data_IF_157018398843
#
_entry.id   IF_157018398843
#
_cell.length_a   1.000
_cell.length_b   1.000
_cell.length_c   1.000
_cell.angle_alpha   90.00
_cell.angle_beta   90.00
_cell.angle_gamma   90.00
#
_symmetry.space_group_name_H-M   'P 1'
#
loop_
_entity.id
_entity.type
_entity.pdbx_description
1 polymer ?
#
# COMPACT_ATOMS: atom_id res chain seq x y z
N UNK A 1 6.43 63.74 -0.62
CA UNK A 1 7.32 65.23 -1.81
C UNK A 1 7.89 64.58 -2.91
N UNK A 2 7.23 64.43 -3.87
CA UNK A 2 7.03 65.57 -5.31
C UNK A 2 8.42 64.69 -6.14
N UNK A 3 7.66 64.20 -7.12
CA UNK A 3 8.03 64.53 -8.62
C UNK A 3 8.70 63.86 -9.20
N UNK A 4 9.11 63.13 -10.76
CA UNK A 4 7.82 63.42 -11.83
C UNK A 4 8.75 62.92 -13.02
N UNK A 5 8.48 62.23 -14.10
CA UNK A 5 8.50 62.43 -15.34
C UNK A 5 9.74 61.93 -16.02
N UNK A 6 9.77 61.20 -17.29
CA UNK A 6 9.14 61.38 -18.54
C UNK A 6 9.99 60.62 -19.52
N UNK A 7 9.76 59.35 -20.28
CA UNK A 7 9.41 59.86 -21.94
C UNK A 7 10.45 59.59 -22.57
N UNK A 8 10.57 59.06 -23.66
CA UNK A 8 10.08 59.50 -25.22
C UNK A 8 11.36 57.99 -26.06
N UNK A 9 10.86 57.46 -26.67
CA UNK A 9 10.15 57.21 -27.93
C UNK A 9 11.10 57.67 -28.61
N UNK A 10 11.85 56.68 -30.50
CA UNK A 10 11.63 57.21 -31.04
C UNK A 10 12.22 55.43 -31.60
N UNK A 11 12.08 54.67 -32.44
CA UNK A 11 11.89 54.98 -34.28
C UNK A 11 12.51 54.60 -34.91
N UNK A 12 12.75 53.65 -36.04
CA UNK A 12 12.82 53.46 -37.40
C UNK A 12 14.19 52.84 -37.66
N UNK A 13 13.45 51.78 -38.71
CA UNK A 13 13.29 51.56 -40.03
C UNK A 13 14.41 50.56 -40.66
N UNK A 14 14.25 49.40 -41.30
CA UNK A 14 13.98 48.87 -42.60
C UNK A 14 15.30 48.58 -43.49
N UNK A 15 15.92 48.00 -43.73
CA UNK A 15 15.43 47.67 -45.47
C UNK A 15 16.59 46.77 -45.73
N UNK A 16 15.92 45.28 -46.16
CA UNK A 16 16.37 44.54 -47.49
C UNK A 16 17.63 44.06 -48.16
N UNK A 17 17.49 43.03 -48.19
CA UNK A 17 18.82 42.87 -49.58
C UNK A 17 18.53 41.45 -49.60
N UNK A 18 18.40 40.71 -50.50
CA UNK A 18 18.54 39.08 -51.43
C UNK A 18 19.72 39.03 -51.88
N UNK A 19 20.74 38.06 -52.21
CA UNK A 19 21.06 37.32 -52.84
C UNK A 19 21.34 36.22 -52.70
N UNK A 20 21.38 34.77 -53.86
CA UNK A 20 21.14 33.78 -54.63
C UNK A 20 22.57 33.62 -54.99
N UNK A 21 22.57 32.25 -54.46
CA UNK A 21 23.17 31.07 -55.05
C UNK A 21 24.83 31.01 -55.02
N UNK A 22 25.58 29.68 -54.75
CA UNK A 22 25.90 28.57 -56.06
C UNK A 22 26.56 27.52 -55.27
N UNK A 23 26.45 26.68 -55.85
CA UNK A 23 26.56 25.27 -55.59
C UNK A 23 28.20 24.36 -55.79
N UNK A 24 28.69 24.10 -54.66
CA UNK A 24 29.42 22.55 -55.17
C UNK A 24 29.75 21.97 -54.17
N UNK A 25 29.91 20.72 -54.64
CA UNK A 25 29.21 19.01 -54.58
C UNK A 25 30.34 18.52 -53.54
N UNK A 26 30.51 17.39 -53.42
CA UNK A 26 31.05 15.82 -52.52
C UNK A 26 31.64 16.43 -51.29
N UNK A 27 31.17 15.05 -50.75
CA UNK A 27 31.58 13.71 -50.25
C UNK A 27 30.78 12.97 -48.80
N UNK A 28 30.68 11.83 -49.30
CA UNK A 28 29.58 10.89 -48.56
C UNK A 28 30.88 10.09 -47.12
N UNK A 29 30.61 10.41 -45.76
CA UNK A 29 30.32 8.96 -45.22
C UNK A 29 29.81 9.26 -43.93
N UNK A 30 29.75 7.83 -43.35
CA UNK A 30 27.93 7.57 -43.13
C UNK A 30 27.53 7.89 -41.58
N UNK A 31 26.59 8.18 -41.30
CA UNK A 31 25.95 7.94 -40.18
C UNK A 31 26.00 7.10 -39.19
N UNK A 32 25.55 7.62 -38.15
CA UNK A 32 25.91 7.28 -36.76
C UNK A 32 24.19 7.35 -36.22
N UNK A 33 23.46 6.23 -36.31
CA UNK A 33 21.90 6.08 -35.77
C UNK A 33 21.92 6.94 -34.40
N UNK A 34 21.06 7.94 -33.69
CA UNK A 34 21.27 8.52 -33.17
C UNK A 34 19.96 7.96 -32.90
N UNK A 35 19.59 7.32 -32.04
CA UNK A 35 18.44 6.71 -31.46
C UNK A 35 17.36 7.96 -30.91
N UNK A 36 16.26 8.56 -31.47
CA UNK A 36 15.66 9.83 -30.52
C UNK A 36 15.35 9.12 -29.75
N UNK A 37 14.85 9.80 -28.26
CA UNK A 37 14.30 9.85 -27.07
C UNK A 37 12.97 9.09 -27.58
N UNK A 38 12.17 8.14 -27.14
CA UNK A 38 10.67 7.94 -27.30
C UNK A 38 10.05 9.11 -26.68
N UNK A 39 9.34 10.23 -27.33
CA UNK A 39 8.56 11.21 -26.42
C UNK A 39 7.33 10.45 -25.56
N UNK A 40 7.63 10.35 -24.28
CA UNK A 40 6.90 10.03 -23.60
C UNK A 40 5.12 10.60 -23.92
N UNK A 41 4.31 10.05 -24.23
CA UNK A 41 3.02 10.91 -24.55
C UNK A 41 1.93 11.33 -23.52
N UNK A 42 2.57 12.68 -23.35
CA UNK A 42 2.01 13.32 -22.12
C UNK A 42 0.47 12.81 -22.26
N UNK A 43 -0.18 12.43 -21.03
CA UNK A 43 -1.89 12.38 -20.92
C UNK A 43 -2.14 13.45 -21.09
N UNK A 44 -3.11 13.72 -21.75
CA UNK A 44 -3.76 15.10 -21.92
C UNK A 44 -4.53 15.18 -21.15
N UNK A 45 -5.01 16.52 -19.86
CA UNK A 45 -5.35 16.45 -18.57
C UNK A 45 -6.94 16.58 -19.52
N UNK A 46 -7.72 15.83 -18.85
CA UNK A 46 -9.23 15.96 -18.82
C UNK A 46 -9.52 17.03 -19.00
N UNK A 47 -10.84 17.27 -19.75
CA UNK A 47 -11.53 18.86 -19.76
C UNK A 47 -12.39 18.77 -18.26
N UNK A 48 -12.31 19.77 -17.72
CA UNK A 48 -13.03 20.41 -16.57
C UNK A 48 -13.80 19.48 -15.75
N UNK A 49 -13.26 19.22 -14.63
CA UNK A 49 -14.24 19.17 -13.54
C UNK A 49 -15.30 17.63 -13.29
N UNK A 50 -14.37 16.55 -13.72
CA UNK A 50 -15.04 15.48 -13.02
C UNK A 50 -15.19 15.31 -11.45
N UNK A 51 -16.08 14.49 -11.11
CA UNK A 51 -16.35 14.27 -9.59
C UNK A 51 -16.21 12.89 -9.21
N UNK A 52 -15.11 12.29 -7.94
CA UNK A 52 -14.40 11.48 -7.75
C UNK A 52 -14.83 11.13 -7.00
N UNK A 53 -15.67 9.99 -6.56
CA UNK A 53 -16.16 9.36 -5.28
C UNK A 53 -14.77 8.47 -4.54
N UNK A 54 -14.14 8.59 -3.20
CA UNK A 54 -12.84 8.45 -2.57
C UNK A 54 -13.75 7.34 -1.14
N UNK A 55 -14.00 6.24 -1.38
CA UNK A 55 -14.60 5.84 0.25
C UNK A 55 -13.44 4.89 0.84
N UNK A 56 -13.01 5.37 1.95
CA UNK A 56 -11.98 4.54 3.18
C UNK A 56 -12.85 4.03 4.27
N UNK A 57 -12.31 2.70 4.44
CA UNK A 57 -12.63 2.27 5.94
C UNK A 57 -12.78 2.46 7.03
N UNK A 58 -11.52 3.43 7.21
CA UNK A 58 -11.58 4.05 8.68
C UNK A 58 -10.15 4.98 8.90
N UNK A 59 -10.50 6.06 9.98
CA UNK A 59 -9.34 6.73 9.91
C UNK A 59 -8.61 6.47 11.61
N UNK A 60 -8.98 5.36 11.80
CA UNK A 60 -8.29 4.80 12.89
C UNK A 60 -6.86 4.17 12.81
N UNK A 61 -6.69 3.20 11.40
CA UNK A 61 -5.29 3.08 10.77
C UNK A 61 -4.51 4.44 10.06
N UNK A 62 -3.31 4.36 10.74
CA UNK A 62 -2.48 5.52 9.92
C UNK A 62 -2.59 5.50 8.50
N UNK A 63 -2.46 4.10 7.39
CA UNK A 63 -2.27 4.21 6.32
C UNK A 63 -3.38 4.70 5.65
N UNK A 64 -4.69 4.56 5.92
CA UNK A 64 -5.62 4.74 5.11
C UNK A 64 -6.42 7.01 5.27
N UNK A 65 -5.40 7.08 5.70
CA UNK A 65 -5.18 8.39 6.11
C UNK A 65 -4.42 9.16 5.28
N UNK A 66 -3.57 8.76 5.19
CA UNK A 66 -1.95 8.89 4.44
C UNK A 66 -2.88 8.48 2.59
N UNK A 67 -3.38 7.19 2.46
CA UNK A 67 -3.57 6.99 1.14
C UNK A 67 -5.30 8.17 0.46
N UNK A 68 -5.95 8.46 1.50
CA UNK A 68 -7.11 9.36 1.34
C UNK A 68 -6.28 10.13 1.04
N UNK A 69 -5.65 10.83 1.50
CA UNK A 69 -5.19 12.55 1.86
C UNK A 69 -4.18 12.54 0.56
N UNK A 70 -3.10 11.32 -0.07
CA UNK A 70 -2.25 11.72 -1.33
C UNK A 70 -2.98 11.37 -2.19
N UNK A 71 -4.21 11.01 -2.60
CA UNK A 71 -5.22 10.48 -3.77
C UNK A 71 -5.83 11.71 -3.76
N UNK A 72 -6.81 12.31 -2.42
CA UNK A 72 -7.09 13.22 -2.57
C UNK A 72 -6.69 14.43 -3.38
N UNK A 73 -5.15 14.91 -3.00
CA UNK A 73 -4.48 15.59 -3.26
C UNK A 73 -4.21 15.57 -4.64
N UNK A 74 -3.44 14.55 -5.08
CA UNK A 74 -3.30 13.95 -6.87
C UNK A 74 -4.21 14.43 -7.85
N UNK A 75 -5.40 14.01 -7.07
CA UNK A 75 -6.71 13.92 -8.15
C UNK A 75 -6.74 15.43 -8.33
N UNK A 76 -7.45 15.99 -7.15
CA UNK A 76 -7.77 17.51 -7.09
C UNK A 76 -6.33 18.77 -8.24
N UNK A 77 -4.66 18.02 -7.81
CA UNK A 77 -4.25 18.73 -8.60
C UNK A 77 -4.33 18.83 -10.09
N UNK A 78 -5.02 17.52 -10.63
CA UNK A 78 -5.59 17.44 -12.24
C UNK A 78 -6.42 18.03 -12.82
N UNK A 79 -7.12 18.77 -11.50
CA UNK A 79 -8.42 19.40 -11.92
C UNK A 79 -9.83 18.72 -11.01
N UNK A 80 -9.64 17.75 -11.09
CA UNK A 80 -11.08 17.01 -10.46
C UNK A 80 -11.28 17.64 -8.99
N UNK A 81 -12.74 17.22 -8.63
CA UNK A 81 -13.23 17.50 -7.62
C UNK A 81 -13.37 15.74 -6.55
N UNK A 82 -13.04 16.24 -5.38
CA UNK A 82 -13.10 14.55 -4.68
C UNK A 82 -14.09 14.58 -3.50
N UNK A 83 -14.80 13.74 -3.39
CA UNK A 83 -15.48 13.76 -2.20
C UNK A 83 -14.99 12.32 -1.72
N UNK A 84 -14.08 12.40 -0.74
CA UNK A 84 -13.68 11.46 0.36
C UNK A 84 -14.21 11.27 1.55
N UNK A 85 -14.85 10.24 2.19
CA UNK A 85 -14.92 9.92 3.01
C UNK A 85 -14.33 8.61 3.77
N UNK A 86 -15.01 8.40 4.96
CA UNK A 86 -14.44 7.39 6.10
C UNK A 86 -15.61 6.89 6.78
N UNK A 87 -15.54 5.50 6.56
CA UNK A 87 -16.67 4.44 7.09
C UNK A 87 -16.21 4.34 8.59
N UNK A 88 -15.72 4.33 9.50
CA UNK A 88 -14.73 4.43 11.06
C UNK A 88 -15.50 2.87 11.23
N UNK A 89 -14.81 1.59 9.73
CA UNK A 89 -14.95 0.16 10.06
C UNK A 89 -16.77 -0.29 10.43
N UNK A 90 -17.48 1.15 9.78
CA UNK A 90 -18.83 0.31 10.09
C UNK A 90 -19.27 0.15 8.48
N UNK A 91 -19.71 -1.54 8.03
CA UNK A 91 -20.61 -1.57 6.85
C UNK A 91 -22.00 -0.70 6.70
N UNK A 92 -22.09 -0.22 7.26
CA UNK A 92 -23.46 -0.04 6.82
C UNK A 92 -23.65 1.67 6.64
N UNK A 93 -22.38 2.29 7.22
CA UNK A 93 -22.04 3.40 6.83
C UNK A 93 -21.52 3.76 5.55
N UNK A 94 -20.30 3.08 5.30
CA UNK A 94 -19.83 2.62 3.68
C UNK A 94 -20.77 2.41 2.63
N UNK A 95 -21.84 1.60 2.87
CA UNK A 95 -23.13 1.49 1.95
C UNK A 95 -24.02 2.90 1.92
N UNK A 96 -24.51 3.32 3.15
CA UNK A 96 -24.95 4.33 2.85
C UNK A 96 -23.83 5.76 1.82
N UNK A 97 -23.17 5.74 2.59
CA UNK A 97 -21.33 6.86 1.72
C UNK A 97 -22.02 6.22 0.24
N UNK A 98 -21.33 5.04 -0.10
CA UNK A 98 -21.38 4.84 -1.38
C UNK A 98 -23.03 5.15 -2.20
N UNK A 99 -23.99 5.03 -1.86
CA UNK A 99 -24.93 4.75 -2.24
C UNK A 99 -25.36 6.82 -3.04
N UNK A 100 -24.82 7.58 -1.44
CA UNK A 100 -25.01 9.26 -1.61
C UNK A 100 -23.95 9.36 -2.92
N UNK A 101 -22.83 8.65 -3.02
CA UNK A 101 -21.81 9.35 -3.86
C UNK A 101 -22.72 8.85 -5.44
N UNK A 102 -22.87 7.92 -5.66
CA UNK A 102 -23.89 7.60 -6.64
C UNK A 102 -24.83 8.50 -7.22
N UNK A 103 -25.79 8.86 -6.02
CA UNK A 103 -27.19 9.58 -5.89
C UNK A 103 -26.21 11.52 -6.58
N UNK A 104 -25.22 11.32 -6.42
CA UNK A 104 -24.60 12.85 -6.37
C UNK A 104 -23.99 12.91 -7.91
N UNK A 105 -24.13 11.74 -8.55
CA UNK A 105 -23.37 11.65 -9.82
C UNK A 105 -21.93 11.92 -9.77
N UNK A 106 -21.33 10.77 -8.82
CA UNK A 106 -19.80 10.41 -9.06
C UNK A 106 -19.22 10.34 -10.53
N UNK A 107 -18.65 10.21 -11.71
CA UNK A 107 -17.98 9.64 -12.66
C UNK A 107 -17.05 8.69 -11.99
N UNK A 108 -16.68 8.22 -11.59
CA UNK A 108 -15.59 6.92 -10.81
C UNK A 108 -15.72 7.03 -9.45
N UNK A 109 -15.69 5.55 -8.77
CA UNK A 109 -15.88 5.14 -7.57
C UNK A 109 -14.11 4.44 -7.53
N UNK A 110 -13.85 5.17 -6.48
CA UNK A 110 -12.49 4.16 -5.76
C UNK A 110 -12.58 4.22 -4.45
N UNK A 111 -12.83 2.32 -3.73
CA UNK A 111 -13.22 1.93 -2.67
C UNK A 111 -12.15 1.03 -2.32
N UNK A 112 -11.99 1.27 -0.65
CA UNK A 112 -11.28 0.55 -0.25
C UNK A 112 -12.24 -0.04 0.77
N UNK A 113 -12.43 -1.40 0.76
CA UNK A 113 -13.73 -1.73 1.47
C UNK A 113 -13.33 -2.43 2.42
N UNK A 114 -14.49 -1.81 3.70
CA UNK A 114 -14.43 -2.77 5.08
C UNK A 114 -14.40 -4.13 5.17
N UNK A 115 -16.09 -4.82 4.10
CA UNK A 115 -16.20 -5.69 3.68
C UNK A 115 -16.37 -6.40 2.29
N UNK A 116 -15.45 -6.86 1.68
CA UNK A 116 -15.37 -7.08 -0.20
C UNK A 116 -16.54 -7.28 -0.15
N UNK A 117 -17.32 -8.36 0.52
CA UNK A 117 -18.40 -8.52 -0.17
C UNK A 117 -20.04 -7.71 0.05
N UNK A 118 -20.02 -6.77 0.74
CA UNK A 118 -21.20 -6.38 1.51
C UNK A 118 -21.67 -4.97 0.47
N UNK A 119 -20.48 -4.62 -0.39
CA UNK A 119 -21.12 -3.60 -1.40
C UNK A 119 -21.87 -3.88 -2.83
N UNK A 120 -22.01 -5.54 -3.16
CA UNK A 120 -22.52 -5.72 -3.83
C UNK A 120 -24.04 -4.98 -4.71
N UNK A 121 -24.90 -4.53 -3.60
CA UNK A 121 -25.66 -3.49 -3.94
C UNK A 121 -25.87 -2.12 -4.65
N UNK A 122 -25.19 -1.65 -4.49
CA UNK A 122 -24.68 -0.19 -4.60
C UNK A 122 -23.88 -0.52 -5.80
N UNK A 123 -22.72 -1.38 -5.99
CA UNK A 123 -22.11 -1.47 -7.47
C UNK A 123 -22.66 -1.77 -8.31
N UNK A 124 -24.04 -2.56 -8.07
CA UNK A 124 -25.16 -2.76 -9.37
C UNK A 124 -25.43 -1.27 -9.54
N UNK A 125 -25.96 -0.60 -8.91
CA UNK A 125 -26.49 0.41 -8.99
C UNK A 125 -25.58 2.15 -9.55
N UNK A 126 -24.41 1.93 -9.13
CA UNK A 126 -23.39 2.25 -9.82
C UNK A 126 -23.05 1.62 -11.32
N UNK A 127 -22.87 0.54 -11.80
CA UNK A 127 -23.00 -0.12 -13.01
C UNK A 127 -24.20 -0.02 -14.17
N UNK A 128 -25.75 0.28 -13.27
CA UNK A 128 -26.52 0.77 -13.88
C UNK A 128 -26.40 2.39 -14.29
N UNK A 129 -25.68 3.38 -13.53
CA UNK A 129 -25.44 4.15 -13.85
C UNK A 129 -24.08 5.03 -14.56
N UNK A 130 -23.81 3.76 -15.26
CA UNK A 130 -22.24 3.79 -16.01
C UNK A 130 -21.13 4.34 -15.26
N UNK A 131 -21.09 3.99 -13.91
CA UNK A 131 -20.07 3.98 -13.42
C UNK A 131 -19.04 3.22 -12.75
N UNK A 132 -17.66 3.82 -13.36
CA UNK A 132 -16.58 2.88 -13.38
C UNK A 132 -16.17 2.64 -11.73
N UNK A 133 -15.84 1.51 -11.43
CA UNK A 133 -15.42 1.25 -10.17
C UNK A 133 -13.83 0.79 -10.01
N UNK A 134 -12.96 0.93 -9.08
CA UNK A 134 -11.81 1.10 -8.38
C UNK A 134 -11.61 0.41 -7.21
N UNK A 135 -11.59 -0.99 -6.72
CA UNK A 135 -11.08 -1.56 -5.84
C UNK A 135 -9.68 -1.10 -5.11
N UNK A 136 -9.53 -0.17 -4.03
CA UNK A 136 -8.18 0.17 -4.09
C UNK A 136 -8.17 -0.29 -2.56
N UNK A 137 -6.85 -1.45 -2.78
CA UNK A 137 -6.16 -1.68 -1.73
C UNK A 137 -6.70 -3.09 -1.81
N UNK A 138 -7.92 -3.29 -0.98
CA UNK A 138 -8.91 -4.55 -0.61
C UNK A 138 -10.13 -4.87 -2.14
N UNK A 139 -10.11 -6.12 -2.54
CA UNK A 139 -10.82 -6.28 -3.67
C UNK A 139 -12.15 -6.48 -3.15
N UNK A 140 -13.14 -6.03 -4.07
CA UNK A 140 -14.27 -6.16 -3.89
C UNK A 140 -15.01 -7.20 -4.61
N UNK A 141 -15.75 -8.27 -3.07
CA UNK A 141 -15.89 -9.61 -3.23
C UNK A 141 -17.33 -9.53 -4.23
N UNK A 142 -17.53 -11.18 -4.50
CA UNK A 142 -18.84 -11.58 -4.98
C UNK A 142 -19.41 -10.07 -5.90
N UNK A 143 -19.28 -9.97 -6.40
CA UNK A 143 -19.56 -8.91 -7.65
C UNK A 143 -18.86 -8.90 -9.20
N UNK A 144 -20.16 -8.44 -10.00
CA UNK A 144 -19.43 -8.67 -11.46
C UNK A 144 -18.91 -7.03 -11.86
N UNK A 145 -19.27 -6.42 -10.87
CA UNK A 145 -19.01 -4.51 -10.93
C UNK A 145 -18.12 -3.97 -10.37
N UNK A 146 -16.73 -5.15 -10.20
CA UNK A 146 -15.61 -4.28 -9.89
C UNK A 146 -14.55 -4.23 -11.35
N UNK A 147 -14.35 -2.67 -11.81
CA UNK A 147 -13.79 -3.05 -12.96
C UNK A 147 -12.46 -3.02 -13.12
N UNK A 148 -11.58 -2.97 -12.22
CA UNK A 148 -10.44 -2.75 -11.96
C UNK A 148 -9.73 -2.88 -10.45
N UNK A 149 -8.75 -3.18 -10.24
CA UNK A 149 -8.15 -3.30 -8.69
C UNK A 149 -6.72 -2.95 -8.48
N UNK A 150 -6.46 -1.99 -8.31
CA UNK A 150 -5.22 -1.30 -7.30
C UNK A 150 -4.49 -1.97 -6.13
N UNK A 151 -3.88 -2.63 -6.29
CA UNK A 151 -3.18 -3.06 -4.65
C UNK A 151 -1.29 -2.84 -4.81
N UNK A 152 -0.80 -3.51 -3.59
CA UNK A 152 0.51 -4.35 -3.73
C UNK A 152 0.54 -5.95 -4.18
N UNK A 153 1.38 -6.17 -4.26
CA UNK A 153 1.95 -7.94 -4.67
C UNK A 153 1.44 -8.39 -3.06
N UNK A 154 0.33 -8.86 -2.77
CA UNK A 154 -0.08 -9.14 -1.25
C UNK A 154 0.54 -10.67 -0.96
N UNK A 155 0.78 -11.59 -1.88
CA UNK A 155 1.35 -12.71 -1.74
C UNK A 155 2.83 -12.08 -1.54
N UNK A 156 3.26 -11.74 -2.39
CA UNK A 156 4.83 -11.17 -1.84
C UNK A 156 5.11 -10.64 -0.53
N UNK A 157 4.00 -9.74 -0.03
CA UNK A 157 3.83 -9.36 1.45
C UNK A 157 4.49 -10.67 2.21
N UNK A 158 3.90 -11.95 2.30
CA UNK A 158 3.86 -12.79 3.14
C UNK A 158 5.50 -13.52 2.69
N UNK A 159 5.67 -13.83 1.33
CA UNK A 159 7.13 -14.08 1.03
C UNK A 159 8.16 -13.09 1.92
N UNK A 160 7.86 -12.06 1.66
CA UNK A 160 9.20 -10.92 2.00
C UNK A 160 9.26 -11.11 4.10
N UNK A 161 8.20 -11.40 4.50
CA UNK A 161 7.90 -11.94 6.02
C UNK A 161 8.51 -13.32 6.58
N UNK A 162 7.85 -14.29 5.65
CA UNK A 162 8.78 -15.73 6.07
C UNK A 162 10.08 -15.49 5.60
N UNK A 163 10.64 -15.33 4.45
CA UNK A 163 11.94 -15.04 4.26
C UNK A 163 12.66 -14.26 4.88
N UNK A 164 12.37 -13.42 5.91
CA UNK A 164 12.88 -12.16 6.83
C UNK A 164 13.08 -13.28 7.90
N UNK A 165 12.11 -14.05 8.19
CA UNK A 165 12.44 -15.10 9.69
C UNK A 165 13.07 -16.30 8.99
N UNK A 166 13.33 -16.54 7.55
CA UNK A 166 14.21 -17.71 7.58
C UNK A 166 15.37 -17.41 7.23
N UNK A 167 15.83 -16.13 6.81
CA UNK A 167 17.34 -15.07 7.03
C UNK A 167 18.17 -15.19 8.32
N UNK A 168 17.23 -14.23 9.28
CA UNK A 168 17.35 -13.90 10.80
C UNK A 168 17.36 -15.19 11.59
N UNK A 169 16.86 -16.12 11.67
CA UNK A 169 16.71 -17.73 12.22
C UNK A 169 18.31 -18.38 11.33
N UNK A 170 19.09 -18.38 10.31
CA UNK A 170 19.96 -18.58 9.50
C UNK A 170 19.26 -20.11 9.22
N UNK A 171 18.19 -20.67 8.87
CA UNK A 171 18.01 -21.56 8.43
C UNK A 171 17.91 -22.31 7.14
N UNK A 172 18.47 -21.92 6.16
CA UNK A 172 18.92 -21.62 5.21
C UNK A 172 20.25 -22.17 4.95
N UNK A 173 21.15 -21.81 6.21
CA UNK A 173 22.42 -21.69 6.58
C UNK A 173 22.44 -23.11 7.17
N UNK A 174 21.57 -23.42 8.00
CA UNK A 174 21.22 -25.19 8.45
C UNK A 174 21.09 -25.10 9.98
N UNK A 175 20.64 -23.94 10.76
CA UNK A 175 20.35 -23.55 11.79
C UNK A 175 19.53 -24.74 12.42
N UNK A 176 19.94 -25.32 13.53
CA UNK A 176 19.42 -26.44 14.62
C UNK A 176 18.56 -26.06 15.24
N UNK A 177 16.85 -25.66 14.80
CA UNK A 177 15.83 -25.33 15.84
C UNK A 177 16.19 -26.98 17.59
N UNK A 178 14.94 -26.77 17.69
CA UNK A 178 13.27 -26.27 17.32
C UNK A 178 13.27 -24.77 17.87
N UNK A 179 12.75 -24.10 16.90
CA UNK A 179 12.84 -22.74 17.17
C UNK A 179 10.96 -22.62 17.02
N UNK A 180 10.43 -21.82 18.35
CA UNK A 180 8.96 -21.33 18.47
C UNK A 180 8.78 -20.07 17.85
N UNK A 181 7.47 -20.62 17.30
CA UNK A 181 6.57 -19.53 16.45
C UNK A 181 5.06 -19.62 16.72
N UNK A 182 4.52 -18.76 16.84
CA UNK A 182 2.66 -18.31 16.41
C UNK A 182 2.57 -16.95 15.18
N UNK A 183 1.26 -17.64 14.92
CA UNK A 183 0.65 -17.14 13.75
C UNK A 183 -0.48 -15.93 13.96
N UNK A 184 -0.56 -15.18 13.18
CA UNK A 184 -1.11 -14.02 13.57
C UNK A 184 -1.87 -13.74 11.87
N UNK A 185 -3.53 -14.07 11.67
CA UNK A 185 -3.91 -13.66 10.59
C UNK A 185 -4.54 -11.86 10.74
N UNK A 186 -4.71 -11.27 9.59
CA UNK A 186 -5.49 -10.35 9.14
C UNK A 186 -7.00 -10.63 9.34
N UNK A 187 -7.99 -9.47 8.57
CA UNK A 187 -9.05 -9.34 9.06
C UNK A 187 -9.67 -10.45 7.96
N UNK A 188 -10.74 -11.40 8.35
CA UNK A 188 -11.18 -12.35 7.81
C UNK A 188 -12.32 -11.81 6.50
N UNK A 189 -12.64 -10.66 6.78
CA UNK A 189 -13.56 -10.10 5.89
C UNK A 189 -12.71 -9.04 5.04
N UNK A 190 -11.63 -9.33 4.74
CA UNK A 190 -10.25 -8.77 3.85
C UNK A 190 -9.26 -10.19 2.95
N UNK A 191 -9.50 -9.60 1.76
CA UNK A 191 -9.29 -11.17 1.28
C UNK A 191 -7.10 -11.07 1.22
N UNK A 192 -6.80 -9.79 1.29
CA UNK A 192 -5.48 -9.67 1.26
C UNK A 192 -5.04 -11.03 2.52
N UNK A 193 -5.77 -10.93 3.14
CA UNK A 193 -5.02 -11.39 5.02
C UNK A 193 -4.69 -12.68 4.17
N UNK A 194 -5.80 -13.16 3.34
CA UNK A 194 -5.01 -14.87 2.82
C UNK A 194 -3.85 -14.68 2.16
N UNK A 195 -4.32 -14.46 1.29
CA UNK A 195 -2.41 -13.93 0.91
C UNK A 195 -1.24 -13.29 1.43
N UNK A 196 -1.74 -12.96 2.33
CA UNK A 196 -0.44 -12.62 3.20
C UNK A 196 -0.17 -14.05 4.02
N UNK A 197 -1.08 -14.19 4.48
CA UNK A 197 -0.95 -15.65 5.31
C UNK A 197 -0.25 -16.57 4.59
N UNK A 198 -1.09 -16.51 2.98
CA UNK A 198 -0.25 -17.75 2.29
C UNK A 198 0.63 -17.69 1.53
N UNK A 199 1.57 -16.42 1.34
CA UNK A 199 2.84 -16.22 0.85
C UNK A 199 3.98 -16.57 1.74
N UNK A 200 3.63 -16.31 3.78
CA UNK A 200 4.56 -16.64 4.48
C UNK A 200 4.66 -17.68 4.69
N UNK A 201 3.37 -18.72 4.74
CA UNK A 201 3.60 -20.12 5.13
C UNK A 201 3.96 -20.58 3.93
N UNK A 202 3.80 -20.99 2.92
CA UNK A 202 4.50 -21.66 1.92
C UNK A 202 5.93 -21.61 1.96
N UNK A 203 6.46 -20.26 2.56
CA UNK A 203 7.75 -20.04 2.44
C UNK A 203 8.46 -20.43 3.89
N UNK A 204 7.52 -21.13 4.91
CA UNK A 204 7.82 -21.00 6.18
C UNK A 204 8.01 -22.64 6.44
N UNK A 205 6.81 -23.52 5.52
CA UNK A 205 6.13 -24.91 5.55
C UNK A 205 7.28 -25.71 5.28
N UNK A 206 8.64 -25.43 4.40
CA UNK A 206 9.81 -26.62 4.83
C UNK A 206 10.64 -26.38 5.89
N UNK A 207 10.79 -25.89 6.57
CA UNK A 207 10.76 -25.61 8.07
C UNK A 207 9.91 -26.37 9.02
N UNK A 208 8.28 -25.87 9.48
CA UNK A 208 7.63 -26.43 9.81
C UNK A 208 7.44 -27.97 9.75
N UNK A 209 7.32 -28.34 8.77
CA UNK A 209 7.29 -30.06 8.26
C UNK A 209 8.74 -30.54 8.59
N UNK A 210 9.98 -30.30 9.10
CA UNK A 210 11.10 -30.76 9.26
C UNK A 210 11.14 -30.92 11.03
N UNK A 211 10.05 -29.70 11.43
CA UNK A 211 10.44 -29.50 12.80
C UNK A 211 11.61 -28.43 13.45
N UNK A 212 11.81 -27.77 12.70
CA UNK A 212 13.09 -26.87 12.90
C UNK A 212 12.28 -25.73 13.67
N UNK A 213 11.10 -25.17 12.87
CA UNK A 213 10.02 -24.13 13.39
C UNK A 213 8.71 -25.11 13.79
N UNK A 214 8.71 -24.48 15.11
CA UNK A 214 7.83 -25.22 15.61
C UNK A 214 6.31 -24.29 16.49
N UNK A 215 5.10 -24.38 15.77
CA UNK A 215 4.13 -23.47 16.17
C UNK A 215 3.77 -23.97 17.39
N UNK A 216 3.20 -23.87 18.36
CA UNK A 216 3.50 -24.29 19.77
C UNK A 216 1.85 -24.42 20.52
N UNK A 217 0.95 -23.67 19.71
CA UNK A 217 -0.86 -23.55 19.89
C UNK A 217 -1.11 -24.74 18.89
N UNK A 218 -0.29 -24.90 17.53
CA UNK A 218 -0.76 -25.42 16.28
C UNK A 218 -1.87 -24.96 15.58
N UNK A 219 -1.93 -23.24 15.87
CA UNK A 219 -2.83 -22.96 15.37
C UNK A 219 -2.51 -22.22 14.09
N UNK A 220 -3.22 -22.57 12.68
CA UNK A 220 -2.84 -21.91 11.14
C UNK A 220 -3.84 -21.69 10.84
N UNK A 221 -4.81 -22.21 10.99
CA UNK A 221 -6.14 -21.63 10.47
C UNK A 221 -7.00 -21.00 10.55
N UNK A 222 -7.26 -20.31 9.67
CA UNK A 222 -8.13 -18.19 9.37
C UNK A 222 -8.97 -17.97 10.36
N UNK A 223 -9.62 -19.24 10.57
CA UNK A 223 -10.42 -18.92 11.19
C UNK A 223 -10.76 -18.95 13.10
N UNK A 224 -9.02 -19.21 13.05
CA UNK A 224 -8.96 -19.00 14.34
C UNK A 224 -7.67 -18.16 14.80
N UNK A 225 -7.08 -17.93 13.46
CA UNK A 225 -5.72 -16.89 13.78
C UNK A 225 -5.97 -15.49 13.60
N UNK A 226 -7.09 -15.19 12.78
CA UNK A 226 -8.15 -13.82 11.85
C UNK A 226 -7.82 -12.66 13.14
N UNK A 227 -7.76 -11.54 12.96
CA UNK A 227 -8.15 -10.45 14.25
C UNK A 227 -9.21 -9.61 13.05
N UNK A 228 -10.21 -9.64 13.65
CA UNK A 228 -11.23 -8.78 13.21
C UNK A 228 -10.64 -7.58 13.15
N UNK A 229 -11.20 -6.59 11.93
CA UNK A 229 -10.92 -4.99 11.57
C UNK A 229 -9.35 -4.87 11.73
N UNK A 230 -8.80 -5.73 11.71
CA UNK A 230 -7.01 -5.49 11.82
C UNK A 230 -6.79 -4.59 13.23
N UNK A 231 -7.37 -5.55 14.07
CA UNK A 231 -7.42 -4.51 15.39
C UNK A 231 -6.56 -4.55 16.37
N UNK A 232 -5.53 -3.85 16.79
CA UNK A 232 -4.80 -4.13 17.68
C UNK A 232 -5.02 -4.56 19.18
N UNK A 233 -5.88 -4.84 19.86
CA UNK A 233 -6.37 -4.71 20.76
C UNK A 233 -6.88 -6.81 20.97
N UNK A 234 -7.30 -6.34 19.71
CA UNK A 234 -8.19 -8.52 19.39
C UNK A 234 -6.59 -9.33 19.34
N UNK A 235 -5.34 -8.01 18.50
CA UNK A 235 -3.88 -9.06 18.72
C UNK A 235 -2.95 -9.37 19.81
N UNK A 236 -3.44 -8.07 21.01
CA UNK A 236 -3.22 -8.29 22.41
C UNK A 236 -3.70 -9.62 23.08
N UNK A 237 -5.11 -9.24 23.04
CA UNK A 237 -5.85 -10.41 23.74
C UNK A 237 -5.42 -11.68 23.48
N UNK A 238 -5.50 -11.86 22.16
CA UNK A 238 -4.60 -13.52 21.16
C UNK A 238 -2.91 -13.76 21.91
N UNK A 239 -2.74 -12.80 22.31
CA UNK A 239 -1.12 -13.22 22.22
C UNK A 239 -1.18 -13.57 23.76
N UNK A 240 -1.93 -12.13 25.01
CA UNK A 240 -1.90 -12.88 26.26
C UNK A 240 -2.51 -14.13 26.47
N UNK A 241 -3.21 -14.65 25.72
CA UNK A 241 -3.44 -15.76 25.99
C UNK A 241 -2.73 -17.07 25.78
N UNK A 242 -1.84 -16.88 24.39
CA UNK A 242 -1.05 -17.84 23.66
C UNK A 242 -0.08 -17.81 24.57
N UNK A 243 0.88 -16.54 25.13
CA UNK A 243 1.63 -16.46 26.31
C UNK A 243 1.66 -16.99 27.27
N UNK A 244 -0.20 -17.45 27.75
CA UNK A 244 -0.49 -17.96 29.02
C UNK A 244 -0.42 -19.65 29.00
N UNK A 245 -0.90 -20.11 27.53
CA UNK A 245 -1.43 -21.56 27.36
C UNK A 245 -0.08 -22.11 27.28
N UNK A 246 0.72 -21.20 26.15
CA UNK A 246 2.22 -22.50 25.73
C UNK A 246 3.23 -21.60 26.15
N UNK A 247 3.32 -20.47 27.07
CA UNK A 247 4.89 -20.00 27.05
C UNK A 247 5.25 -19.63 28.65
N UNK A 248 4.38 -20.32 29.49
CA UNK A 248 4.67 -20.30 31.08
C UNK A 248 6.30 -20.53 31.52
N UNK A 249 6.85 -21.35 30.63
CA UNK A 249 8.72 -22.21 30.81
C UNK A 249 9.76 -21.67 29.73
N UNK A 250 9.15 -21.06 29.08
CA UNK A 250 9.95 -21.21 27.62
C UNK A 250 9.49 -19.51 27.16
N UNK A 251 10.93 -18.82 26.70
CA UNK A 251 10.18 -17.85 25.53
C UNK A 251 9.93 -17.78 24.15
N UNK A 252 9.38 -17.49 23.46
CA UNK A 252 8.21 -17.36 22.11
C UNK A 252 9.72 -16.83 21.14
N UNK A 253 10.31 -17.55 20.11
CA UNK A 253 11.53 -17.32 19.34
C UNK A 253 11.04 -16.51 18.11
N UNK A 254 9.70 -16.45 17.96
CA UNK A 254 9.19 -15.62 16.39
C UNK A 254 7.72 -15.63 16.90
N UNK A 255 7.32 -14.59 16.34
CA UNK A 255 5.70 -13.98 16.17
C UNK A 255 5.50 -13.31 14.25
N UNK A 256 4.89 -14.37 13.92
CA UNK A 256 4.47 -13.79 12.38
C UNK A 256 2.85 -12.97 12.65
N UNK A 257 3.63 -11.72 12.76
CA UNK A 257 2.28 -10.72 12.84
C UNK A 257 2.32 -9.88 11.08
N UNK A 258 0.97 -9.88 10.46
CA UNK A 258 0.66 -9.60 8.91
C UNK A 258 0.88 -7.88 9.29
N UNK A 259 0.99 -7.49 10.15
CA UNK A 259 0.82 -5.93 9.85
C UNK A 259 1.29 -5.26 11.04
N UNK A 260 1.90 -3.51 11.21
CA UNK A 260 1.47 -3.50 12.34
C UNK A 260 1.12 -2.73 13.31
N UNK A 261 -0.39 -2.61 13.30
CA UNK A 261 -1.72 -2.77 13.72
C UNK A 261 -1.38 -3.61 15.16
N UNK A 262 -1.46 -4.97 14.14
CA UNK A 262 -1.76 -6.09 15.27
C UNK A 262 -0.49 -6.35 15.61
N UNK A 263 0.97 -5.67 15.19
CA UNK A 263 2.42 -6.11 15.49
C UNK A 263 2.46 -4.65 17.43
N UNK A 264 1.83 -4.29 17.15
CA UNK A 264 1.51 -2.89 18.70
C UNK A 264 0.64 -3.58 19.23
N UNK A 265 -0.12 -4.02 19.07
CA UNK A 265 -1.17 -5.25 20.26
C UNK A 265 0.02 -6.30 20.79
N UNK A 266 0.73 -6.86 19.81
CA UNK A 266 1.46 -8.03 19.82
C UNK A 266 2.31 -7.82 20.92
N UNK A 267 3.41 -6.24 20.56
CA UNK A 267 3.86 -5.52 21.56
C UNK A 267 3.91 -5.38 23.17
N UNK A 268 2.45 -4.88 22.64
CA UNK A 268 1.73 -4.25 24.28
C UNK A 268 1.83 -5.76 25.24
N UNK A 269 0.86 -6.55 24.60
CA UNK A 269 1.30 -8.20 25.47
C UNK A 269 2.55 -8.52 25.72
N UNK A 270 4.16 -8.36 24.95
CA UNK A 270 4.96 -8.87 25.04
C UNK A 270 5.99 -7.80 26.44
N UNK A 271 5.61 -6.62 26.19
CA UNK A 271 6.49 -5.43 27.43
C UNK A 271 5.47 -6.24 28.63
N UNK A 272 3.84 -6.34 28.72
CA UNK A 272 3.31 -6.65 29.80
C UNK A 272 3.53 -8.36 30.31
N UNK A 273 3.98 -8.92 29.62
CA UNK A 273 5.08 -10.43 29.63
C UNK A 273 6.30 -10.35 30.35
N UNK A 274 6.80 -9.15 30.34
CA UNK A 274 7.98 -8.90 30.65
C UNK A 274 9.51 -8.79 29.42
N UNK A 275 8.85 -9.08 28.37
CA UNK A 275 9.76 -9.34 27.41
C UNK A 275 10.92 -7.64 27.13
N UNK A 276 11.52 -7.94 26.38
CA UNK A 276 12.61 -6.65 26.31
C UNK A 276 13.80 -6.66 27.25
N UNK A 277 14.09 -7.83 27.77
CA UNK A 277 15.42 -8.10 28.60
C UNK A 277 16.51 -8.73 28.33
N UNK A 278 17.61 -9.23 28.97
CA UNK A 278 18.52 -9.94 28.32
C UNK A 278 18.17 -11.11 28.05
N UNK A 279 17.14 -11.65 29.92
CA UNK A 279 16.72 -12.73 29.57
C UNK A 279 15.85 -13.64 29.38
N UNK A 280 14.67 -12.33 28.63
CA UNK A 280 13.48 -12.20 27.77
C UNK A 280 13.52 -11.60 26.55
N UNK A 281 14.28 -11.77 25.64
CA UNK A 281 14.06 -11.07 24.64
C UNK A 281 12.90 -10.47 23.84
N UNK A 282 12.76 -9.46 23.02
CA UNK A 282 11.55 -9.68 21.93
C UNK A 282 12.17 -10.71 21.02
N UNK A 283 10.62 -11.32 20.89
CA UNK A 283 10.73 -12.07 19.35
C UNK A 283 11.32 -11.41 17.79
N UNK A 284 11.55 -12.26 17.18
CA UNK A 284 11.28 -11.96 15.40
C UNK A 284 10.24 -11.48 15.54
N UNK A 285 9.59 -10.26 15.44
CA UNK A 285 8.37 -9.98 14.95
C UNK A 285 7.81 -9.33 13.72
N UNK A 286 7.29 -9.77 12.82
CA UNK A 286 6.65 -9.32 11.40
C UNK A 286 5.74 -7.60 11.83
N UNK A 287 5.93 -7.70 10.84
CA UNK A 287 4.69 -6.32 10.20
C UNK A 287 4.24 -5.96 9.16
N UNK A 288 3.48 -4.93 8.57
CA UNK A 288 3.63 -4.72 7.14
C UNK A 288 3.11 -3.00 7.78
N UNK A 289 3.09 -2.24 6.57
CA UNK A 289 2.76 -0.39 6.06
C UNK A 289 4.02 0.59 6.82
N UNK A 290 4.65 0.18 7.86
CA UNK A 290 5.14 0.88 7.99
C UNK A 290 5.44 2.75 8.71
N UNK A 291 3.75 1.93 9.33
CA UNK A 291 3.16 3.07 10.56
C UNK A 291 4.21 4.00 11.34
N UNK A 292 4.15 5.08 11.68
CA UNK A 292 5.43 5.65 12.82
C UNK A 292 5.36 5.10 13.34
N UNK A 293 4.63 4.70 14.45
CA UNK A 293 4.96 4.19 15.58
C UNK A 293 5.53 2.60 15.85
N UNK A 294 5.46 1.85 14.65
CA UNK A 294 5.89 0.60 14.56
C UNK A 294 7.53 0.99 13.89
N UNK A 295 7.86 1.66 13.14
CA UNK A 295 9.04 2.96 12.68
C UNK A 295 9.96 2.61 14.06
N UNK A 296 9.60 3.80 14.59
CA UNK A 296 9.72 3.52 16.21
C UNK A 296 10.50 1.91 16.98
N UNK A 297 9.40 1.04 16.93
CA UNK A 297 9.14 0.07 17.42
C UNK A 297 10.58 -0.51 17.00
N UNK A 298 10.36 -0.85 15.65
CA UNK A 298 12.02 -0.95 14.93
C UNK A 298 13.25 -0.54 15.88
N UNK A 299 13.16 0.82 15.58
CA UNK A 299 14.56 1.17 16.09
C UNK A 299 14.85 1.25 17.69
N UNK A 300 13.96 0.82 18.47
CA UNK A 300 13.59 0.16 19.47
C UNK A 300 14.43 -0.97 20.07
N UNK A 301 14.38 -2.17 18.82
CA UNK A 301 14.21 -3.62 18.46
C UNK A 301 12.97 -4.38 19.24
N UNK A 302 11.62 -3.37 19.45
CA UNK A 302 10.83 -4.39 20.11
C UNK A 302 9.90 -5.12 18.81
N UNK A 303 10.29 -4.46 17.38
CA UNK A 303 9.84 -5.34 16.15
C UNK A 303 10.77 -5.18 15.32
N UNK A 304 11.42 -6.41 14.54
CA UNK A 304 12.24 -6.63 13.90
C UNK A 304 11.74 -5.93 12.34
N UNK A 305 11.36 -6.14 11.95
CA UNK A 305 11.03 -5.77 10.26
C UNK A 305 9.29 -4.97 10.05
N UNK A 306 9.06 -4.39 9.31
CA UNK A 306 7.68 -4.28 8.31
C UNK A 306 8.05 -4.24 6.91
N UNK A 307 6.82 -4.50 6.47
CA UNK A 307 6.94 -4.62 4.44
C UNK A 307 6.78 -3.11 4.54
N UNK A 308 7.49 -2.34 3.50
CA UNK A 308 6.51 -0.92 3.42
C UNK A 308 5.69 -1.31 2.07
N UNK A 309 4.66 -0.74 2.20
CA UNK A 309 4.07 -0.13 1.30
C UNK A 309 3.46 1.23 1.02
N UNK A 310 4.70 1.58 0.18
CA UNK A 310 4.31 3.57 -0.32
C UNK A 310 2.55 4.05 -0.57
N UNK A 311 2.21 3.98 0.17
CA UNK A 311 1.14 4.92 -0.27
C UNK A 311 0.61 5.93 -1.38
N UNK A 312 1.51 6.55 -1.25
CA UNK A 312 2.03 7.59 -2.64
C UNK A 312 1.87 7.17 -3.76
N UNK A 313 2.45 5.91 -4.08
CA UNK A 313 3.03 5.23 -5.18
C UNK A 313 1.48 4.50 -6.00
N UNK A 314 1.06 4.00 -4.68
CA UNK A 314 -0.99 3.63 -4.68
C UNK A 314 -1.61 4.57 -5.39
N UNK A 315 -1.22 5.22 -4.43
CA UNK A 315 -2.28 6.66 -5.03
C UNK A 315 -2.18 7.08 -6.25
N UNK A 316 -0.70 7.23 -6.33
CA UNK A 316 -0.27 7.86 -7.88
C UNK A 316 -1.03 6.94 -9.12
N UNK A 317 -0.54 5.40 -9.39
CA UNK A 317 -1.33 4.58 -9.23
C UNK A 317 -2.82 4.66 -9.93
N UNK A 318 -3.69 4.97 -8.96
CA UNK A 318 -5.28 5.28 -8.89
C UNK A 318 -5.19 6.26 -10.04
N UNK A 319 -4.85 7.57 -9.86
CA UNK A 319 -4.80 8.68 -10.54
C UNK A 319 -4.86 8.51 -11.77
N UNK A 320 -3.58 7.62 -11.98
CA UNK A 320 -3.56 7.21 -13.79
C UNK A 320 -4.43 6.06 -13.99
N UNK A 321 -5.26 5.12 -13.48
CA UNK A 321 -6.05 4.31 -13.59
C UNK A 321 -7.72 5.40 -13.68
N UNK A 322 -7.55 6.45 -12.91
CA UNK A 322 -9.11 7.46 -13.13
C UNK A 322 -8.62 8.42 -14.07
N UNK A 323 -7.37 8.77 -14.70
CA UNK A 323 -7.41 9.47 -15.62
C UNK A 323 -7.98 8.41 -16.92
N UNK A 324 -6.84 7.57 -17.02
CA UNK A 324 -7.31 7.05 -18.22
C UNK A 324 -8.75 6.34 -18.61
N UNK A 325 -9.81 6.16 -17.67
CA UNK A 325 -11.31 5.63 -17.32
C UNK A 325 -11.89 7.47 -18.47
N UNK A 326 -11.76 8.43 -17.89
CA UNK A 326 -12.04 9.80 -18.08
C UNK A 326 -11.79 10.04 -19.29
N UNK A 327 -10.56 9.73 -19.94
CA UNK A 327 -10.08 10.00 -21.33
C UNK A 327 -10.50 9.18 -22.32
N UNK A 328 -10.73 7.72 -21.70
CA UNK A 328 -11.05 6.55 -22.40
C UNK A 328 -10.10 5.85 -23.31
N UNK A 329 -8.34 6.26 -22.70
CA UNK A 329 -7.47 5.49 -22.35
C UNK A 329 -7.78 4.01 -22.01
N UNK A 330 -6.35 3.48 -22.12
CA UNK A 330 -6.40 2.07 -22.06
C UNK A 330 -5.85 2.26 -20.53
N UNK A 331 -6.64 1.61 -19.47
CA UNK A 331 -6.39 1.39 -17.94
C UNK A 331 -5.24 0.60 -17.68
N UNK A 332 -3.80 1.21 -16.78
CA UNK A 332 -2.79 0.58 -16.56
C UNK A 332 -3.26 -0.70 -15.50
N UNK A 333 -2.51 -1.82 -16.08
CA UNK A 333 -2.95 -3.37 -15.50
C UNK A 333 -1.89 -3.99 -16.05
N UNK A 334 -1.28 -4.69 -14.46
CA UNK A 334 -0.09 -5.67 -14.87
C UNK A 334 -0.17 -6.87 -14.70
N UNK A 335 -1.46 -7.35 -13.78
CA UNK A 335 -2.07 -8.93 -14.04
C UNK A 335 -3.45 -9.01 -14.14
N UNK A 336 -4.14 -9.70 -15.03
CA UNK A 336 -5.20 -10.68 -15.13
C UNK A 336 -5.31 -11.78 -14.98
N UNK A 337 -4.85 -12.04 -14.54
CA UNK A 337 -4.95 -14.24 -13.62
C UNK A 337 -5.37 -14.10 -12.11
N UNK A 338 -4.55 -13.06 -11.44
CA UNK A 338 -4.24 -13.41 -9.72
C UNK A 338 -5.54 -13.23 -9.07
N UNK A 339 -5.85 -12.34 -9.36
CA UNK A 339 -7.28 -11.62 -8.59
C UNK A 339 -8.89 -11.70 -9.29
N UNK A 340 -8.91 -13.37 -8.34
CA UNK A 340 -10.20 -13.81 -8.62
C UNK A 340 -11.39 -13.46 -7.64
N UNK A 341 -12.34 -12.43 -7.45
CA UNK A 341 -13.55 -11.82 -6.64
C UNK A 341 -14.47 -12.75 -6.88
N UNK A 342 -14.31 -14.53 -6.94
CA UNK A 342 -15.31 -15.20 -7.10
C UNK A 342 -16.60 -15.48 -8.21
N UNK A 343 -16.44 -13.85 -8.81
CA UNK A 343 -17.42 -14.12 -9.91
C UNK A 343 -16.39 -13.90 -11.40
N UNK A 344 -15.57 -12.77 -11.52
CA UNK A 344 -14.53 -13.13 -12.56
C UNK A 344 -12.97 -13.39 -11.77
N UNK A 345 -12.13 -12.66 -13.03
CA UNK A 345 -11.00 -11.98 -12.61
C UNK A 345 -10.57 -10.28 -12.88
N UNK A 346 -10.21 -9.96 -12.07
CA UNK A 346 -9.88 -8.71 -12.18
C UNK A 346 -8.80 -7.98 -12.46
N UNK A 347 -8.67 -7.15 -13.50
CA UNK A 347 -7.53 -6.46 -14.02
C UNK A 347 -6.85 -5.22 -13.19
N UNK A 348 -6.02 -6.03 -12.90
CA UNK A 348 -5.42 -5.58 -11.40
C UNK A 348 -4.20 -4.38 -12.16
N UNK A 349 -3.76 -3.99 -10.89
CA UNK A 349 -2.48 -2.97 -11.09
C UNK A 349 -1.62 -3.06 -9.49
N UNK A 350 -0.30 -4.24 -9.63
CA UNK A 350 0.39 -4.77 -8.43
C UNK A 350 1.32 -3.62 -8.40
N UNK A 351 1.28 -3.02 -7.20
CA UNK A 351 2.91 -2.47 -7.00
C UNK A 351 3.43 -3.38 -5.87
N UNK A 352 5.06 -3.24 -6.03
CA UNK A 352 5.85 -3.61 -5.59
C UNK A 352 6.46 -3.46 -4.12
N UNK A 353 5.86 -4.49 -3.26
CA UNK A 353 6.24 -4.07 -2.07
C UNK A 353 8.07 -4.45 -1.03
N UNK A 354 8.15 -3.40 -0.78
CA UNK A 354 9.75 -3.77 0.08
C UNK A 354 9.83 -3.71 1.71
N UNK A 355 10.75 -5.03 1.66
CA UNK A 355 11.13 -4.83 2.91
C UNK A 355 11.95 -3.53 3.86
N UNK A 356 11.44 -3.22 5.35
CA UNK A 356 12.04 -2.35 6.13
C UNK A 356 12.44 -2.76 7.21
N UNK A 357 13.94 -2.72 7.69
CA UNK A 357 14.46 -2.90 8.89
C UNK A 357 14.92 -1.52 9.34
N UNK A 358 16.04 -2.08 11.15
CA UNK A 358 16.61 -0.78 11.57
C UNK A 358 17.96 -0.40 10.42
N UNK A 359 18.36 -1.60 9.40
CA UNK A 359 19.35 -0.82 8.88
C UNK A 359 19.47 -0.25 7.82
N UNK A 360 17.42 -0.19 6.70
CA UNK A 360 17.60 0.11 5.86
C UNK A 360 16.14 1.26 5.63
N UNK A 361 15.59 1.33 7.22
CA UNK A 361 14.42 2.36 7.35
C UNK A 361 14.75 3.66 6.85
N UNK A 362 15.52 4.11 6.89
CA UNK A 362 16.36 5.84 6.70
C UNK A 362 16.04 6.00 5.10
N UNK A 363 16.89 4.83 4.26
CA UNK A 363 16.52 5.42 3.21
C UNK A 363 15.17 5.22 2.45
N UNK A 364 14.30 4.42 2.71
CA UNK A 364 13.13 4.03 2.43
C UNK A 364 12.15 4.93 3.05
N UNK A 365 12.11 5.35 4.21
CA UNK A 365 11.24 5.82 4.75
C UNK A 365 11.45 7.53 5.02
N UNK A 366 12.99 7.79 5.03
CA UNK A 366 13.32 9.74 5.61
C UNK A 366 13.71 10.06 4.37
N UNK A 367 14.53 9.37 3.56
CA UNK A 367 15.22 9.95 2.23
C UNK A 367 14.51 10.16 0.87
N UNK A 368 13.63 9.46 0.94
CA UNK A 368 12.08 9.21 -0.14
C UNK A 368 11.18 10.61 0.51
N UNK A 369 11.18 11.19 2.17
CA UNK A 369 10.44 12.22 2.57
C UNK A 369 9.19 11.48 2.36
N UNK A 370 8.99 10.28 2.86
CA UNK A 370 7.89 9.67 3.66
C UNK A 370 7.15 9.75 5.15
N UNK A 371 8.57 10.35 5.65
CA UNK A 371 8.77 10.69 6.87
C UNK A 371 9.51 11.50 7.08
N UNK A 372 9.42 12.56 8.35
CA UNK A 372 10.57 13.25 8.76
C UNK A 372 11.62 12.71 9.14
N UNK A 373 12.93 12.86 9.48
CA UNK A 373 13.32 12.82 10.56
C UNK A 373 12.97 13.02 12.29
N UNK A 374 12.57 14.16 12.30
CA UNK A 374 11.98 14.54 13.18
C UNK A 374 10.44 13.66 13.61
N UNK A 375 9.96 13.17 12.96
CA UNK A 375 9.16 12.18 12.98
C UNK A 375 9.35 11.11 13.77
N UNK A 376 10.41 10.47 12.77
CA UNK A 376 10.71 9.30 13.45
C UNK A 376 11.47 8.89 14.50
N UNK A 377 12.37 10.05 15.26
CA UNK A 377 13.21 10.34 16.31
C UNK A 377 11.95 10.80 17.45
N UNK A 378 11.02 11.05 17.18
CA UNK A 378 9.55 11.39 17.98
C UNK A 378 9.42 10.01 18.39
N UNK A 379 9.18 8.96 17.62
CA UNK A 379 8.03 7.99 17.75
C UNK A 379 9.60 7.09 18.17
N UNK A 380 10.71 6.92 18.53
CA UNK A 380 11.79 6.00 18.80
C UNK A 380 11.82 6.63 20.40
N UNK A 381 11.24 7.75 20.56
CA UNK A 381 11.69 8.44 22.06
C UNK A 381 13.18 8.70 22.11
N UNK A 382 13.90 9.53 21.16
CA UNK A 382 14.97 10.09 21.13
C UNK A 382 15.09 11.51 21.38
#
# INVERSE_FOLDING_TARGET
LVLVVALLLLLSVALTGCQKAEQAAESQAPAADEESPEEEAAVEAPAEGGLIGVLMPTQSLQRWNQDGAFMKEKLEEQGYTVDLQYANNEVATQVEQLENMITKGVNVLVIASIDGTALAGGLQEAADEGIQVIAYDRLLMDTPNCDYYATFDNYQVGVIQGTYIVETLGLDEGAEGPFTMEVFGGSPDDNNAYFFNAGAMDTLQPYIDSGVLVIKSGQTDMSVIAIQAWEAAGAQDRMDNLLTANYSDENIDVVLSPNDSLAQGIVASLKSAGYGTADKPYPILTGQDCDIINVGQMIRGEQSMSVFKDTRTLAAQVVDMVNAILTGAEVPVNDTETYNNNVKVVPSFLCLPVFADVNNYKELLIDTGYYTQEQVDESAGQ
#
